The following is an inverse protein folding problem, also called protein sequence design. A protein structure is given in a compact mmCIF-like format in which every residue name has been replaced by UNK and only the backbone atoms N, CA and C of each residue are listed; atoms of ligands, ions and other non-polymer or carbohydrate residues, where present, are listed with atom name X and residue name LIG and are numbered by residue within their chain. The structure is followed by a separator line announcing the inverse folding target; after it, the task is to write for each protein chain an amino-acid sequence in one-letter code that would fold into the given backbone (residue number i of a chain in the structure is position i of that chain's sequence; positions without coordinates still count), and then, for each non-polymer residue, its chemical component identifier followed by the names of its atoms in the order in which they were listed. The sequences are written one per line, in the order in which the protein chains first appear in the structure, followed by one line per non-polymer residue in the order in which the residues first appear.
data_IF_287867521609
#
_entry.id   IF_287867521609
#
_cell.length_a   1.000
_cell.length_b   1.000
_cell.length_c   1.000
_cell.angle_alpha   90.00
_cell.angle_beta   90.00
_cell.angle_gamma   90.00
#
_symmetry.space_group_name_H-M   'P 1'
#
loop_
_entity.id
_entity.type
_entity.pdbx_description
1 polymer ?
#
# COMPACT_ATOMS: atom_id res chain seq x y z
N UNK A 1 -11.60 -36.23 27.72
CA UNK A 1 -11.76 -36.08 26.43
C UNK A 1 -10.17 -34.93 26.62
N UNK A 2 -9.85 -35.65 25.53
CA UNK A 2 -8.36 -34.14 25.13
C UNK A 2 -8.68 -33.05 24.48
N UNK A 3 -8.09 -32.39 25.13
CA UNK A 3 -8.47 -31.08 24.62
C UNK A 3 -8.41 -30.88 23.10
N UNK A 4 -9.16 -30.33 21.79
CA UNK A 4 -8.19 -30.60 20.86
C UNK A 4 -7.26 -29.39 20.21
N UNK A 5 -5.74 -30.39 20.17
CA UNK A 5 -5.02 -29.10 19.66
C UNK A 5 -5.43 -28.53 18.11
N UNK A 6 -5.90 -26.91 18.56
CA UNK A 6 -6.15 -26.19 17.64
C UNK A 6 -5.77 -24.93 17.68
N UNK A 7 -5.66 -24.18 16.83
CA UNK A 7 -5.29 -22.67 16.47
C UNK A 7 -6.35 -22.07 16.14
N UNK A 8 -6.58 -21.29 17.41
CA UNK A 8 -7.87 -20.09 16.96
C UNK A 8 -6.86 -18.79 16.29
N UNK A 9 -7.78 -18.66 15.41
CA UNK A 9 -7.24 -17.36 14.36
C UNK A 9 -8.37 -16.62 14.91
N UNK A 10 -8.04 -15.77 15.79
CA UNK A 10 -9.21 -14.24 15.30
C UNK A 10 -8.62 -12.71 13.87
N UNK A 11 -9.01 -12.56 13.31
CA UNK A 11 -8.99 -11.76 12.85
C UNK A 11 -9.18 -10.70 13.49
N UNK A 12 -8.28 -9.67 13.81
CA UNK A 12 -8.20 -8.78 14.82
C UNK A 12 -9.60 -6.96 13.64
N UNK A 13 -9.78 -7.68 12.74
CA UNK A 13 -10.93 -6.69 12.24
C UNK A 13 -12.00 -7.53 12.29
N UNK A 14 -12.94 -7.34 12.53
CA UNK A 14 -14.39 -8.29 12.62
C UNK A 14 -14.44 -8.83 11.28
N UNK A 15 -14.54 -9.94 10.90
CA UNK A 15 -14.75 -10.59 9.63
C UNK A 15 -16.14 -10.62 9.88
N UNK A 16 -17.53 -9.76 9.23
CA UNK A 16 -18.51 -10.16 9.30
C UNK A 16 -18.74 -11.45 8.19
N UNK A 17 -19.31 -12.18 8.70
CA UNK A 17 -19.89 -13.70 7.67
C UNK A 17 -21.15 -13.01 7.24
N UNK A 18 -21.89 -13.37 6.08
CA UNK A 18 -22.96 -13.10 5.48
C UNK A 18 -23.25 -14.38 5.26
N UNK A 19 -25.08 -14.71 5.47
CA UNK A 19 -25.23 -15.86 5.43
C UNK A 19 -25.52 -15.99 3.81
N UNK A 20 -25.22 -17.39 3.35
CA UNK A 20 -25.34 -17.82 1.96
C UNK A 20 -24.71 -16.93 0.86
N UNK A 21 -23.09 -16.54 1.71
CA UNK A 21 -22.16 -15.90 0.88
C UNK A 21 -21.01 -16.96 1.29
N UNK A 22 -20.13 -16.87 0.13
CA UNK A 22 -18.73 -17.68 0.13
C UNK A 22 -17.67 -17.43 0.62
N UNK A 23 -16.77 -17.92 1.03
CA UNK A 23 -15.18 -17.85 1.30
C UNK A 23 -14.32 -18.66 1.26
N UNK A 24 -13.54 -18.35 0.98
CA UNK A 24 -12.34 -18.72 0.21
C UNK A 24 -11.37 -18.93 1.06
N UNK A 25 -11.04 -20.00 1.69
CA UNK A 25 -9.90 -20.37 2.85
C UNK A 25 -8.80 -20.85 2.14
N UNK A 26 -7.61 -20.69 2.47
CA UNK A 26 -6.54 -21.46 2.07
C UNK A 26 -5.39 -21.31 2.99
N UNK A 27 -4.51 -22.16 3.51
CA UNK A 27 -3.70 -22.37 4.59
C UNK A 27 -2.56 -23.00 3.62
N UNK A 28 -0.68 -22.76 3.91
CA UNK A 28 0.21 -23.38 4.24
C UNK A 28 0.17 -24.72 4.87
N UNK A 29 0.63 -25.78 4.74
CA UNK A 29 0.50 -27.05 5.78
C UNK A 29 1.98 -28.11 5.28
N UNK A 30 2.31 -28.17 6.19
CA UNK A 30 3.43 -29.54 6.31
C UNK A 30 3.04 -30.31 6.99
N UNK A 31 3.24 -31.76 6.74
CA UNK A 31 2.39 -32.74 7.56
C UNK A 31 1.14 -33.57 7.10
N UNK A 32 1.59 -35.10 7.45
CA UNK A 32 -0.10 -35.56 7.30
C UNK A 32 -1.10 -35.54 8.48
N UNK A 33 -2.34 -34.82 7.59
CA UNK A 33 -3.33 -34.89 9.33
C UNK A 33 -4.43 -34.29 8.22
N UNK A 34 -5.49 -33.59 8.58
CA UNK A 34 -6.39 -33.32 8.92
C UNK A 34 -6.91 -32.09 9.55
N UNK A 35 -7.38 -30.93 8.15
CA UNK A 35 -7.62 -29.49 9.49
C UNK A 35 -9.28 -29.67 9.26
N UNK A 36 -9.72 -28.87 10.30
CA UNK A 36 -10.96 -28.65 10.28
C UNK A 36 -11.08 -26.83 10.64
N UNK A 37 -11.62 -26.23 9.42
CA UNK A 37 -12.33 -25.18 9.78
C UNK A 37 -13.42 -24.74 9.48
N UNK A 38 -13.95 -24.35 10.90
CA UNK A 38 -15.27 -23.91 11.46
C UNK A 38 -15.08 -22.00 11.97
N UNK A 39 -16.12 -21.68 11.52
CA UNK A 39 -16.58 -20.09 12.16
C UNK A 39 -17.11 -20.22 13.42
N UNK A 40 -16.45 -18.72 14.61
CA UNK A 40 -17.06 -18.69 15.80
C UNK A 40 -16.49 -17.22 16.19
N UNK A 41 -16.32 -17.17 17.39
CA UNK A 41 -16.34 -16.08 18.31
C UNK A 41 -15.04 -16.58 19.60
N UNK A 42 -14.21 -15.44 19.26
CA UNK A 42 -13.44 -15.68 20.39
C UNK A 42 -13.68 -15.05 21.91
N UNK A 43 -14.15 -15.13 22.42
CA UNK A 43 -14.67 -14.84 23.84
C UNK A 43 -14.18 -14.04 24.87
N UNK A 44 -12.54 -14.56 24.95
CA UNK A 44 -11.84 -13.59 25.95
C UNK A 44 -10.56 -13.69 25.45
N UNK A 45 -9.64 -12.66 25.16
CA UNK A 45 -8.43 -12.34 24.02
C UNK A 45 -7.40 -12.31 25.57
N UNK A 46 -7.14 -11.91 27.08
CA UNK A 46 -6.64 -11.77 27.92
C UNK A 46 -5.95 -12.76 28.69
N UNK A 47 -6.85 -14.27 28.43
CA UNK A 47 -6.22 -15.44 28.93
C UNK A 47 -5.52 -16.13 28.39
N UNK A 48 -4.87 -17.32 28.70
CA UNK A 48 -3.64 -18.25 28.10
C UNK A 48 -4.19 -19.07 27.48
N UNK A 49 -5.46 -19.41 27.09
CA UNK A 49 -6.24 -20.12 26.78
C UNK A 49 -7.53 -19.26 25.85
N UNK A 50 -7.69 -19.30 24.76
CA UNK A 50 -8.87 -18.64 23.93
C UNK A 50 -9.60 -19.52 24.52
N UNK A 51 -10.97 -19.26 25.27
CA UNK A 51 -12.39 -19.49 25.25
C UNK A 51 -12.58 -19.47 23.57
N UNK A 52 -13.05 -20.73 22.39
CA UNK A 52 -13.75 -20.32 21.55
C UNK A 52 -14.80 -21.09 21.34
N UNK A 53 -15.61 -20.51 21.08
CA UNK A 53 -17.39 -21.22 20.40
C UNK A 53 -17.21 -21.21 18.93
N UNK A 54 -17.83 -22.35 18.55
CA UNK A 54 -17.77 -22.53 16.99
C UNK A 54 -19.14 -22.77 16.85
N UNK A 55 -19.71 -22.41 16.26
CA UNK A 55 -21.10 -22.14 15.93
C UNK A 55 -21.63 -23.19 15.06
N UNK A 56 -21.01 -23.62 13.94
CA UNK A 56 -21.22 -24.79 13.43
C UNK A 56 -20.47 -25.74 13.99
N UNK A 57 -21.09 -27.11 13.22
CA UNK A 57 -20.02 -27.96 12.39
C UNK A 57 -19.63 -27.71 11.48
N UNK A 58 -17.98 -28.24 11.14
CA UNK A 58 -16.75 -27.76 10.36
C UNK A 58 -17.68 -27.41 9.20
N UNK A 59 -17.53 -26.03 9.07
CA UNK A 59 -17.46 -25.26 7.77
C UNK A 59 -16.58 -26.01 6.56
N UNK A 60 -15.48 -26.64 6.61
CA UNK A 60 -14.66 -27.10 5.71
C UNK A 60 -13.63 -28.38 6.47
N UNK A 61 -13.12 -28.88 5.57
CA UNK A 61 -12.18 -30.10 6.09
C UNK A 61 -11.56 -30.48 4.89
N UNK A 62 -10.06 -30.03 5.58
CA UNK A 62 -8.89 -30.10 4.58
C UNK A 62 -7.50 -31.14 4.72
N UNK A 63 -7.67 -32.28 3.59
CA UNK A 63 -6.65 -33.37 4.10
C UNK A 63 -5.44 -33.14 3.49
N UNK A 64 -4.40 -33.04 4.70
CA UNK A 64 -3.34 -32.52 3.98
C UNK A 64 -2.24 -33.84 3.84
N UNK A 65 -1.76 -34.10 2.85
CA UNK A 65 -0.67 -35.32 2.39
C UNK A 65 0.84 -34.74 2.22
N UNK A 66 1.23 -33.75 2.34
CA UNK A 66 2.91 -33.20 2.18
C UNK A 66 3.74 -33.32 3.49
N UNK A 67 3.85 -34.48 3.88
CA UNK A 67 4.72 -34.94 4.68
C UNK A 67 5.96 -33.90 5.18
N UNK A 68 7.05 -33.86 4.33
CA UNK A 68 8.58 -32.70 4.19
C UNK A 68 7.99 -31.36 3.48
N UNK A 69 7.21 -31.21 2.76
CA UNK A 69 7.40 -30.15 2.27
C UNK A 69 6.24 -29.09 2.28
N UNK A 70 6.07 -28.08 2.68
CA UNK A 70 4.95 -26.94 2.29
C UNK A 70 4.11 -26.98 1.13
N UNK A 71 3.22 -26.95 1.67
CA UNK A 71 1.94 -27.05 0.44
C UNK A 71 0.45 -26.48 0.80
N UNK A 72 0.03 -25.84 -0.48
CA UNK A 72 -1.14 -24.66 -0.31
C UNK A 72 -2.24 -25.60 0.08
N UNK A 73 -3.22 -25.77 0.77
CA UNK A 73 -4.52 -26.32 0.38
C UNK A 73 -5.60 -25.01 0.55
N UNK A 74 -6.49 -25.16 -0.46
CA UNK A 74 -7.61 -24.11 -0.66
C UNK A 74 -8.77 -25.05 -0.69
N UNK A 75 -10.04 -24.05 0.06
CA UNK A 75 -11.50 -24.58 0.28
C UNK A 75 -12.28 -23.10 -0.26
N UNK A 76 -13.33 -23.23 -0.66
CA UNK A 76 -14.42 -22.68 -1.03
C UNK A 76 -15.45 -23.12 -0.06
N UNK A 77 -15.73 -22.35 1.06
CA UNK A 77 -17.31 -22.74 1.70
C UNK A 77 -18.19 -21.76 1.86
N UNK A 78 -19.39 -22.06 1.73
CA UNK A 78 -20.38 -21.25 2.13
C UNK A 78 -20.84 -20.52 3.40
N UNK A 79 -21.03 -19.44 4.24
CA UNK A 79 -21.67 -19.19 5.42
C UNK A 79 -22.89 -19.13 5.82
N UNK A 80 -23.13 -20.71 6.64
CA UNK A 80 -24.67 -20.81 6.37
C UNK A 80 -25.43 -19.84 7.79
N UNK A 81 -24.43 -18.60 8.76
CA UNK A 81 -24.69 -18.33 9.51
C UNK A 81 -24.33 -16.41 9.44
N UNK A 82 -25.30 -15.31 9.60
CA UNK A 82 -24.65 -14.00 9.78
C UNK A 82 -23.74 -14.42 11.05
N UNK A 83 -23.19 -13.30 11.00
CA UNK A 83 -21.97 -13.28 11.93
C UNK A 83 -21.70 -11.66 12.08
N UNK A 84 -22.79 -10.81 12.83
CA UNK A 84 -22.13 -9.74 12.98
C UNK A 84 -21.34 -8.62 14.02
N UNK A 85 -20.67 -9.87 14.96
CA UNK A 85 -20.00 -9.43 16.10
C UNK A 85 -18.62 -9.05 15.85
N UNK A 86 -17.98 -7.82 17.33
CA UNK A 86 -16.47 -8.05 17.46
C UNK A 86 -16.35 -9.09 17.63
N UNK A 87 -14.84 -9.92 17.01
CA UNK A 87 -14.32 -11.28 17.76
C UNK A 87 -14.71 -12.45 17.30
N UNK A 88 -16.16 -11.79 15.52
CA UNK A 88 -15.95 -12.89 15.18
C UNK A 88 -14.66 -13.51 14.39
N UNK A 89 -14.33 -14.90 13.70
CA UNK A 89 -12.98 -15.20 12.90
C UNK A 89 -13.16 -16.90 12.50
N UNK A 90 -12.16 -17.11 12.31
CA UNK A 90 -12.23 -18.66 11.93
C UNK A 90 -11.36 -19.55 12.86
N UNK A 91 -11.87 -20.81 13.56
CA UNK A 91 -11.06 -21.88 14.39
C UNK A 91 -10.81 -22.99 13.49
N UNK A 92 -9.68 -23.06 13.20
CA UNK A 92 -8.48 -23.96 12.47
C UNK A 92 -8.11 -25.25 13.02
N UNK A 93 -8.68 -26.30 13.45
CA UNK A 93 -7.99 -27.15 14.27
C UNK A 93 -7.73 -28.47 13.50
N UNK A 94 -6.74 -28.94 14.11
CA UNK A 94 -5.77 -30.16 13.66
C UNK A 94 -6.79 -31.37 14.32
N UNK A 95 -7.62 -32.18 13.34
CA UNK A 95 -8.57 -33.26 13.68
C UNK A 95 -7.65 -34.73 13.72
N UNK A 96 -6.54 -34.43 12.87
CA UNK A 96 -5.83 -35.81 12.78
C UNK A 96 -5.02 -36.22 14.04
N UNK A 97 -4.58 -37.40 13.94
CA UNK A 97 -3.59 -37.73 15.23
C UNK A 97 -2.13 -37.72 15.02
N UNK A 98 -1.46 -36.52 13.67
CA UNK A 98 -0.28 -36.66 13.64
C UNK A 98 -0.54 -35.16 14.10
N UNK A 99 1.33 -34.35 14.15
CA UNK A 99 1.22 -32.89 14.19
C UNK A 99 1.36 -32.38 13.15
N UNK A 100 0.87 -31.29 12.66
CA UNK A 100 0.75 -30.55 11.22
C UNK A 100 1.51 -28.99 11.49
N UNK A 101 2.34 -29.02 11.00
CA UNK A 101 2.75 -26.97 10.87
C UNK A 101 1.48 -26.71 9.53
N UNK A 102 1.53 -25.44 10.13
CA UNK A 102 0.48 -24.11 9.36
C UNK A 102 0.89 -22.88 9.39
N UNK A 103 0.61 -22.37 8.46
CA UNK A 103 1.35 -21.18 8.00
C UNK A 103 0.15 -20.13 7.24
N UNK A 104 0.39 -19.18 6.84
CA UNK A 104 -0.18 -18.39 5.84
C UNK A 104 -1.29 -18.53 5.37
N UNK A 105 -2.40 -18.68 6.65
CA UNK A 105 -4.07 -18.96 6.83
C UNK A 105 -4.48 -17.38 6.43
N UNK A 106 -5.12 -18.06 5.15
CA UNK A 106 -5.89 -16.16 4.48
C UNK A 106 -7.71 -17.04 5.03
N UNK A 107 -8.50 -16.34 4.59
CA UNK A 107 -9.72 -15.67 4.60
C UNK A 107 -10.12 -14.78 3.68
N UNK A 108 -10.87 -14.74 2.48
CA UNK A 108 -11.41 -13.53 1.78
C UNK A 108 -12.89 -14.36 1.29
N UNK A 109 -13.86 -12.82 1.09
CA UNK A 109 -14.78 -13.45 0.40
C UNK A 109 -14.48 -13.83 -1.27
N UNK A 110 -15.19 -14.76 -1.53
CA UNK A 110 -15.01 -15.23 -2.86
C UNK A 110 -15.42 -13.89 -4.05
N UNK A 111 -16.67 -13.44 -3.48
CA UNK A 111 -17.15 -12.33 -4.37
C UNK A 111 -16.29 -10.87 -4.60
N UNK A 112 -14.97 -10.53 -4.75
CA UNK A 112 -14.12 -9.74 -4.97
C UNK A 112 -14.16 -8.89 -6.19
N UNK A 113 -13.66 -8.00 -6.20
CA UNK A 113 -13.87 -6.66 -7.39
C UNK A 113 -13.07 -7.22 -8.58
N UNK A 114 -14.18 -7.74 -9.71
CA UNK A 114 -13.70 -8.49 -10.77
C UNK A 114 -12.94 -9.64 -10.14
N UNK A 115 -12.99 -10.08 -9.65
CA UNK A 115 -11.98 -11.56 -8.79
C UNK A 115 -10.76 -11.41 -8.72
N UNK A 116 -10.30 -9.98 -8.60
CA UNK A 116 -8.84 -9.59 -8.33
C UNK A 116 -8.31 -9.33 -6.74
N UNK A 117 -9.51 -10.29 -5.77
CA UNK A 117 -8.84 -10.00 -4.69
C UNK A 117 -8.98 -8.84 -3.93
N UNK A 118 -9.65 -7.75 -4.72
CA UNK A 118 -9.91 -6.71 -3.69
C UNK A 118 -11.28 -6.41 -3.19
N UNK A 119 -11.68 -5.61 -2.22
CA UNK A 119 -12.65 -5.77 -1.56
C UNK A 119 -13.54 -4.88 -1.87
N UNK A 120 -14.47 -5.63 -2.93
CA UNK A 120 -15.85 -4.80 -3.69
C UNK A 120 -16.52 -3.38 -3.15
N UNK A 121 -17.18 -3.49 -2.24
CA UNK A 121 -17.61 -2.17 -1.56
C UNK A 121 -16.38 -1.10 -1.73
N UNK A 122 -15.24 -1.16 -1.09
CA UNK A 122 -14.38 -0.17 -1.30
C UNK A 122 -14.15 0.11 -2.88
N UNK A 123 -13.89 -1.12 -3.23
CA UNK A 123 -13.76 -0.64 -4.80
C UNK A 123 -14.78 0.39 -5.62
N UNK A 124 -16.18 -0.59 -5.55
CA UNK A 124 -17.09 0.09 -6.03
C UNK A 124 -17.17 1.76 -5.79
N UNK A 125 -16.67 2.01 -4.11
CA UNK A 125 -16.88 3.44 -3.90
C UNK A 125 -15.77 4.43 -4.60
N UNK A 126 -14.56 4.05 -5.16
CA UNK A 126 -13.56 4.49 -5.66
C UNK A 126 -13.91 4.52 -7.29
N UNK A 127 -14.34 3.69 -8.12
CA UNK A 127 -14.90 3.56 -9.28
C UNK A 127 -15.98 4.63 -9.67
N UNK A 128 -16.77 4.98 -8.15
CA UNK A 128 -18.04 6.06 -8.76
C UNK A 128 -17.53 7.45 -8.52
N UNK A 129 -16.09 7.55 -7.82
CA UNK A 129 -15.77 8.67 -8.00
C UNK A 129 -14.94 8.74 -9.54
N UNK A 130 -14.69 7.94 -9.88
CA UNK A 130 -13.84 7.98 -11.58
C UNK A 130 -12.04 8.27 -11.19
N UNK A 131 -11.72 8.24 -10.51
CA UNK A 131 -10.07 8.79 -10.21
C UNK A 131 -9.54 8.54 -11.31
N UNK A 132 -8.36 9.35 -11.49
CA UNK A 132 -7.55 9.27 -12.98
C UNK A 132 -6.45 8.90 -12.89
N UNK A 133 -5.74 8.69 -11.68
CA UNK A 133 -4.75 8.07 -10.83
C UNK A 133 -4.81 8.23 -9.71
N UNK A 134 -3.27 7.14 -9.58
CA UNK A 134 -3.13 6.24 -8.05
C UNK A 134 -1.91 6.73 -7.97
N UNK A 135 -1.37 7.00 -6.61
CA UNK A 135 -0.25 7.08 -6.37
C UNK A 135 -0.08 6.11 -5.05
N UNK A 136 0.99 5.56 -5.09
CA UNK A 136 1.32 4.42 -4.27
C UNK A 136 2.67 4.21 -4.06
N UNK A 137 3.41 2.96 -2.95
CA UNK A 137 2.19 2.86 -1.72
C UNK A 137 1.84 3.78 -0.92
N UNK A 138 2.52 4.62 -1.51
CA UNK A 138 2.74 6.28 -0.51
C UNK A 138 3.15 6.21 0.91
N UNK A 139 3.43 7.54 0.98
CA UNK A 139 4.18 8.01 2.74
C UNK A 139 5.46 7.73 2.92
N UNK A 140 6.13 7.46 4.46
CA UNK A 140 6.98 6.79 5.14
C UNK A 140 7.05 5.46 4.60
N UNK A 141 6.02 4.52 4.38
CA UNK A 141 6.62 3.12 3.92
C UNK A 141 7.50 3.19 3.18
N UNK A 142 7.60 3.63 2.03
CA UNK A 142 8.75 3.74 1.10
C UNK A 142 10.11 4.41 1.47
N UNK A 143 10.27 5.00 2.48
CA UNK A 143 11.53 5.52 3.17
C UNK A 143 11.98 4.91 4.09
N UNK A 144 11.24 4.02 4.68
CA UNK A 144 11.71 3.55 6.03
C UNK A 144 11.68 4.34 7.41
N UNK A 145 11.59 4.06 8.24
CA UNK A 145 12.65 4.61 9.46
C UNK A 145 13.71 3.94 9.24
N UNK A 146 14.68 3.35 8.55
CA UNK A 146 15.73 2.71 8.32
C UNK A 146 15.79 2.30 6.86
N UNK A 147 17.01 2.00 6.38
CA UNK A 147 16.95 1.89 5.08
C UNK A 147 16.60 0.24 5.32
N UNK A 148 16.96 -0.57 6.03
CA UNK A 148 15.93 -1.89 5.87
C UNK A 148 14.63 -2.19 6.15
N UNK A 149 13.77 -0.68 6.66
CA UNK A 149 12.57 -1.05 6.59
C UNK A 149 11.91 -0.09 5.36
N UNK A 150 12.45 0.21 4.49
CA UNK A 150 12.02 0.62 3.31
C UNK A 150 11.14 -0.09 2.89
N UNK A 151 10.17 0.13 2.56
CA UNK A 151 9.84 -1.09 1.08
C UNK A 151 10.35 -0.97 -0.14
N UNK A 152 11.04 -2.10 -0.70
CA UNK A 152 11.19 -2.45 -2.20
C UNK A 152 10.53 -3.44 -2.60
N UNK A 153 9.72 -2.71 -3.83
CA UNK A 153 8.82 -3.38 -4.88
C UNK A 153 9.02 -4.91 -5.09
N UNK A 154 9.87 -5.10 -4.96
CA UNK A 154 10.71 -6.81 -5.60
C UNK A 154 9.75 -7.77 -4.52
N UNK A 155 10.30 -6.81 -3.14
CA UNK A 155 9.65 -7.73 -2.23
C UNK A 155 7.77 -7.70 -1.99
N UNK A 156 7.29 -7.37 -2.67
CA UNK A 156 5.73 -7.02 -2.89
C UNK A 156 5.48 -7.67 -3.80
N UNK A 157 6.03 -8.83 -4.39
CA UNK A 157 5.62 -9.30 -5.78
C UNK A 157 5.78 -10.72 -5.62
N UNK A 158 5.21 -11.55 -6.60
CA UNK A 158 5.37 -13.29 -6.80
C UNK A 158 4.16 -13.39 -6.07
N UNK A 159 4.48 -15.04 -5.29
CA UNK A 159 3.21 -15.41 -4.22
C UNK A 159 3.07 -14.77 -3.20
N UNK A 160 2.66 -14.68 -2.45
CA UNK A 160 2.73 -14.46 -1.25
C UNK A 160 2.76 -14.49 -0.25
N UNK A 161 2.76 -16.03 -0.04
CA UNK A 161 3.94 -17.01 1.13
C UNK A 161 5.37 -16.48 0.47
N UNK A 162 5.83 -15.88 -0.23
CA UNK A 162 7.40 -15.67 -0.70
C UNK A 162 7.56 -14.09 -0.54
N UNK A 163 7.07 -13.10 -0.36
CA UNK A 163 6.57 -11.71 -0.24
C UNK A 163 7.45 -11.76 1.03
N UNK A 164 8.26 -10.71 1.30
CA UNK A 164 8.66 -10.21 3.03
C UNK A 164 7.74 -9.54 3.84
N UNK A 165 7.42 -10.03 4.57
CA UNK A 165 6.88 -9.41 5.79
C UNK A 165 7.88 -8.04 6.43
N UNK A 166 7.50 -7.39 6.75
CA UNK A 166 8.01 -6.05 7.11
C UNK A 166 7.07 -5.23 8.38
N UNK A 167 7.13 -4.53 9.43
CA UNK A 167 6.32 -4.10 9.98
C UNK A 167 6.06 -2.47 9.46
N UNK A 168 4.56 -2.45 10.03
CA UNK A 168 4.23 -1.17 9.61
C UNK A 168 4.82 -0.24 10.44
N UNK A 169 5.29 1.12 10.05
CA UNK A 169 5.91 1.87 9.56
C UNK A 169 5.04 2.92 11.02
N UNK A 170 3.73 3.14 10.46
CA UNK A 170 2.87 3.62 11.60
C UNK A 170 2.26 3.03 12.73
N UNK A 171 2.68 1.65 13.15
CA UNK A 171 2.39 1.19 13.89
C UNK A 171 3.26 0.04 14.17
N UNK A 172 4.79 0.80 15.15
CA UNK A 172 5.86 0.29 15.48
C UNK A 172 5.76 -0.20 16.72
N UNK A 173 4.79 -0.97 17.34
CA UNK A 173 4.63 -0.75 18.80
C UNK A 173 5.26 -2.61 18.75
N UNK A 174 6.52 -1.84 19.79
CA UNK A 174 7.10 -3.18 20.06
C UNK A 174 6.65 -4.47 21.10
N UNK A 175 5.40 -4.56 21.23
CA UNK A 175 4.48 -5.50 22.13
C UNK A 175 3.68 -6.03 21.05
N UNK A 176 3.11 -5.41 20.26
CA UNK A 176 1.89 -5.61 19.56
C UNK A 176 2.03 -5.00 17.85
N UNK A 177 3.41 -5.37 17.18
CA UNK A 177 3.57 -5.14 15.76
C UNK A 177 2.38 -5.52 14.61
N UNK A 178 2.32 -4.28 14.09
CA UNK A 178 1.33 -4.32 13.21
C UNK A 178 2.33 -5.23 11.87
N UNK A 179 2.52 -6.45 11.04
CA UNK A 179 3.11 -7.11 10.17
C UNK A 179 1.80 -6.82 8.87
N UNK A 180 3.04 -6.16 7.83
CA UNK A 180 2.20 -6.04 6.57
C UNK A 180 2.68 -7.93 6.01
N UNK A 181 2.08 -8.53 4.77
CA UNK A 181 2.14 -9.97 4.50
C UNK A 181 2.54 -9.39 2.67
N UNK A 182 2.05 -8.02 2.47
CA UNK A 182 1.89 -7.19 1.61
C UNK A 182 1.45 -8.12 0.81
N UNK A 183 -0.08 -8.55 1.20
CA UNK A 183 -1.01 -8.97 0.21
C UNK A 183 -1.75 -8.04 -0.93
N UNK A 184 -1.24 -6.96 -0.60
CA UNK A 184 -1.61 -5.65 -1.24
C UNK A 184 -0.16 -4.99 -1.65
N UNK A 185 0.31 -5.85 -3.00
CA UNK A 185 1.51 -5.49 -3.33
C UNK A 185 2.03 -4.42 -4.70
N UNK A 186 2.75 -4.41 -5.04
CA UNK A 186 3.02 -3.44 -6.28
C UNK A 186 1.91 -3.84 -7.72
N UNK A 187 2.00 -5.50 -7.52
CA UNK A 187 1.36 -6.18 -8.87
C UNK A 187 0.17 -5.50 -8.67
N UNK A 188 -0.87 -5.89 -7.38
CA UNK A 188 -2.32 -5.91 -7.10
C UNK A 188 -2.60 -4.03 -7.45
N UNK A 189 -1.41 -2.99 -6.74
CA UNK A 189 -1.55 -1.97 -7.34
C UNK A 189 -1.61 -1.40 -8.72
N UNK A 190 -1.20 -2.25 -9.76
CA UNK A 190 -1.05 -1.86 -10.92
C UNK A 190 -2.31 -2.57 -11.27
N UNK A 191 -2.88 -3.57 -10.96
CA UNK A 191 -4.22 -4.33 -11.43
C UNK A 191 -5.31 -3.45 -10.92
N UNK A 192 -5.28 -2.95 -9.94
CA UNK A 192 -6.05 -2.07 -9.44
C UNK A 192 -6.24 -0.76 -10.14
N UNK A 193 -4.94 -0.41 -10.77
CA UNK A 193 -4.75 0.81 -11.62
C UNK A 193 -5.56 0.47 -12.69
N UNK A 194 -5.54 -0.57 -13.69
CA UNK A 194 -6.17 -1.01 -14.75
C UNK A 194 -7.66 -0.96 -14.66
N UNK A 195 -7.96 -2.28 -13.51
CA UNK A 195 -9.47 -2.12 -13.23
C UNK A 195 -10.13 -0.75 -12.89
N UNK A 196 -10.07 0.32 -12.58
CA UNK A 196 -10.55 1.44 -12.85
C UNK A 196 -10.31 2.29 -13.47
N UNK A 197 -9.46 1.88 -14.36
CA UNK A 197 -8.93 3.26 -15.35
C UNK A 197 -8.45 4.17 -15.27
N UNK A 198 -7.41 3.73 -14.03
CA UNK A 198 -6.32 4.72 -13.40
C UNK A 198 -5.05 4.82 -13.87
N UNK A 199 -4.04 6.29 -13.71
CA UNK A 199 -3.06 5.99 -14.37
C UNK A 199 -1.82 5.01 -13.18
N UNK A 200 -1.15 4.43 -13.27
CA UNK A 200 -0.40 4.40 -12.09
C UNK A 200 1.00 5.04 -11.22
N UNK A 201 0.96 5.52 -10.26
CA UNK A 201 2.23 6.66 -10.27
C UNK A 201 3.04 5.79 -9.00
N UNK A 202 3.64 5.01 -8.62
CA UNK A 202 4.59 4.23 -7.85
C UNK A 202 5.51 5.34 -7.68
N UNK A 203 5.82 5.00 -6.41
CA UNK A 203 6.78 6.13 -5.67
C UNK A 203 7.62 5.02 -5.40
N UNK A 204 9.09 5.04 -5.09
CA UNK A 204 10.22 4.66 -4.90
C UNK A 204 10.88 5.02 -4.14
N UNK A 205 11.96 4.46 -3.16
CA UNK A 205 12.78 4.97 -2.07
C UNK A 205 14.38 5.55 -3.15
N UNK A 206 14.61 6.43 -2.76
CA UNK A 206 15.93 7.15 -3.71
C UNK A 206 17.13 6.78 -2.64
N UNK A 207 17.73 5.91 -1.75
CA UNK A 207 18.67 5.55 -0.70
C UNK A 207 18.39 6.43 0.06
N UNK A 208 16.97 6.83 0.76
CA UNK A 208 17.54 7.58 2.29
C UNK A 208 15.97 7.42 2.65
N UNK A 209 16.38 6.73 4.54
CA UNK A 209 15.48 6.63 4.61
C UNK A 209 14.47 8.14 5.56
N UNK A 210 13.07 7.59 6.05
CA UNK A 210 12.47 9.09 6.23
C UNK A 210 13.29 9.81 7.17
N UNK A 211 13.37 11.42 6.53
CA UNK A 211 14.63 12.09 7.23
C UNK A 211 13.54 13.18 8.41
N UNK A 212 12.33 12.86 8.91
CA UNK A 212 11.57 13.13 9.58
C UNK A 212 11.43 12.38 10.90
N UNK A 213 11.47 10.95 10.68
CA UNK A 213 11.49 9.88 11.87
C UNK A 213 12.49 9.32 12.37
N UNK A 214 13.96 9.62 11.61
CA UNK A 214 14.89 9.27 11.61
C UNK A 214 15.84 10.46 12.52
N UNK A 215 15.51 11.31 12.31
CA UNK A 215 15.93 12.42 12.91
C UNK A 215 17.42 13.53 12.04
N UNK A 216 17.84 12.49 10.99
CA UNK A 216 18.82 12.95 9.87
C UNK A 216 19.50 12.04 9.56
N UNK A 217 19.65 11.70 8.36
CA UNK A 217 19.69 10.58 7.47
C UNK A 217 21.58 11.05 6.75
N UNK A 218 22.31 10.53 8.04
CA UNK A 218 23.72 11.06 8.19
C UNK A 218 24.70 9.57 8.09
N UNK A 219 23.91 8.61 8.52
CA UNK A 219 24.57 7.37 8.94
C UNK A 219 24.31 6.22 7.98
N UNK A 220 25.23 5.25 7.39
CA UNK A 220 24.67 3.91 6.63
C UNK A 220 23.51 3.41 7.12
N UNK A 221 23.01 3.40 7.91
CA UNK A 221 21.14 3.10 8.59
C UNK A 221 20.25 3.65 8.27
N UNK A 222 20.89 5.23 7.47
CA UNK A 222 19.39 5.85 7.02
C UNK A 222 19.89 6.43 5.58
N UNK A 223 21.13 6.23 5.35
CA UNK A 223 21.18 6.79 4.28
C UNK A 223 22.30 5.78 3.58
N UNK A 224 22.24 5.48 2.37
CA UNK A 224 23.23 4.69 1.31
C UNK A 224 23.97 5.83 0.60
N UNK A 225 24.87 5.33 0.86
CA UNK A 225 26.52 5.78 0.25
C UNK A 225 26.21 6.21 -1.66
N UNK A 226 26.90 7.21 -2.17
CA UNK A 226 26.34 7.02 -3.30
C UNK A 226 27.16 6.22 -4.36
N UNK A 227 28.20 5.77 -3.76
CA UNK A 227 28.56 4.51 -4.61
C UNK A 227 27.97 3.21 -4.52
N UNK A 228 27.13 3.31 -3.69
CA UNK A 228 26.46 2.41 -3.30
C UNK A 228 24.97 2.60 -4.14
N UNK A 229 24.46 3.79 -4.62
CA UNK A 229 23.17 4.14 -5.11
C UNK A 229 22.77 2.89 -6.41
N UNK A 230 23.48 2.87 -7.03
CA UNK A 230 23.36 2.20 -8.35
C UNK A 230 22.14 0.82 -8.39
N UNK A 231 22.20 -0.24 -6.94
CA UNK A 231 21.18 -1.17 -7.11
C UNK A 231 19.46 -0.69 -7.32
N UNK A 232 19.43 0.77 -6.59
CA UNK A 232 18.13 1.40 -6.28
C UNK A 232 17.91 2.21 -7.18
N UNK A 233 18.88 2.32 -8.19
CA UNK A 233 18.62 3.15 -9.71
C UNK A 233 17.84 1.58 -10.48
N UNK A 234 18.81 0.77 -10.21
CA UNK A 234 18.39 -0.39 -10.94
C UNK A 234 17.02 -0.83 -10.69
N UNK A 235 16.70 -0.81 -9.62
CA UNK A 235 15.28 -1.22 -9.26
C UNK A 235 14.32 -0.14 -9.55
N UNK A 236 14.84 1.04 -9.92
CA UNK A 236 13.85 1.87 -10.91
C UNK A 236 13.59 1.57 -12.08
N UNK A 237 14.61 0.99 -12.66
CA UNK A 237 14.54 0.40 -14.23
C UNK A 237 13.68 -0.58 -14.79
N UNK A 238 13.87 -1.51 -13.39
CA UNK A 238 13.22 -3.25 -13.43
C UNK A 238 11.86 -2.76 -13.05
N UNK A 239 11.67 -1.89 -12.65
CA UNK A 239 9.83 -1.51 -12.11
C UNK A 239 9.49 -1.14 -13.62
N UNK A 240 9.87 -0.11 -14.05
CA UNK A 240 9.53 0.40 -16.01
C UNK A 240 9.58 -0.90 -16.42
N UNK A 241 10.45 -1.78 -16.72
CA UNK A 241 10.52 -3.27 -17.29
C UNK A 241 9.42 -3.93 -16.69
N UNK A 242 8.81 -3.94 -15.56
CA UNK A 242 7.92 -4.91 -15.01
C UNK A 242 7.06 -4.38 -15.70
N UNK A 243 6.26 -3.10 -15.45
CA UNK A 243 5.33 -2.62 -16.35
C UNK A 243 5.16 -2.44 -17.32
N UNK A 244 5.94 -2.16 -18.15
CA UNK A 244 5.47 -1.84 -19.50
C UNK A 244 6.70 -2.50 -20.67
N UNK A 245 7.42 -3.59 -20.02
CA UNK A 245 7.95 -4.42 -20.63
C UNK A 245 7.29 -5.15 -21.85
N UNK A 246 8.09 -5.26 -22.91
CA UNK A 246 7.57 -6.32 -23.71
C UNK A 246 7.96 -7.92 -24.20
N UNK A 247 9.50 -7.44 -24.07
CA UNK A 247 10.49 -8.53 -24.55
C UNK A 247 10.35 -9.99 -23.14
N UNK A 248 9.54 -10.82 -23.53
CA UNK A 248 9.33 -12.34 -22.75
C UNK A 248 10.56 -12.94 -22.23
N UNK A 249 11.75 -12.78 -22.64
CA UNK A 249 12.91 -12.92 -21.89
C UNK A 249 13.94 -12.02 -21.45
N UNK A 250 12.97 -10.90 -20.36
CA UNK A 250 13.16 -10.07 -19.77
C UNK A 250 12.56 -10.71 -18.11
N UNK A 251 13.70 -10.78 -17.05
CA UNK A 251 12.78 -11.82 -16.20
C UNK A 251 11.77 -10.65 -15.24
N UNK A 252 11.82 -9.81 -15.74
CA UNK A 252 10.43 -8.92 -14.74
C UNK A 252 9.25 -8.86 -15.66
N UNK A 253 9.52 -9.12 -17.13
CA UNK A 253 8.44 -9.32 -18.18
C UNK A 253 7.86 -10.55 -17.81
N UNK A 254 8.19 -11.67 -17.78
CA UNK A 254 8.45 -13.22 -16.86
C UNK A 254 7.87 -13.35 -15.94
N UNK A 255 8.25 -11.98 -14.35
CA UNK A 255 7.53 -12.13 -13.58
C UNK A 255 5.99 -11.74 -13.46
N UNK A 256 5.97 -10.46 -13.94
CA UNK A 256 4.60 -9.97 -14.27
C UNK A 256 3.33 -11.00 -14.90
N UNK A 257 3.89 -11.97 -16.33
CA UNK A 257 3.51 -12.87 -16.92
C UNK A 257 2.63 -13.73 -15.93
N UNK A 258 3.86 -14.52 -15.39
CA UNK A 258 3.66 -15.84 -14.40
C UNK A 258 2.46 -15.15 -13.07
N UNK A 259 2.35 -13.94 -12.54
CA UNK A 259 1.53 -13.28 -11.89
C UNK A 259 0.11 -13.26 -12.97
N UNK A 260 -0.02 -13.46 -13.63
CA UNK A 260 -1.33 -13.70 -14.74
C UNK A 260 -1.64 -12.44 -15.43
N UNK A 261 -0.99 -11.57 -15.79
CA UNK A 261 -0.69 -10.53 -16.19
C UNK A 261 0.04 -10.41 -17.66
N UNK A 262 -0.05 -10.52 -19.13
CA UNK A 262 0.46 -10.67 -19.64
C UNK A 262 0.97 -8.95 -20.93
N UNK A 263 -0.40 -8.46 -20.86
CA UNK A 263 -0.03 -7.25 -21.40
C UNK A 263 0.80 -6.28 -20.42
N UNK A 264 1.01 -5.45 -20.83
CA UNK A 264 2.32 -3.86 -20.02
C UNK A 264 1.00 -2.95 -19.55
N UNK A 265 1.00 -2.55 -18.28
CA UNK A 265 0.22 -1.73 -17.59
C UNK A 265 0.52 -0.21 -18.20
N UNK A 266 1.33 -0.32 -19.19
CA UNK A 266 1.17 1.15 -19.53
C UNK A 266 1.52 2.65 -18.75
N UNK A 267 2.49 1.92 -17.73
CA UNK A 267 2.96 3.03 -16.62
C UNK A 267 3.46 4.33 -17.40
N UNK A 268 2.90 5.90 -16.87
CA UNK A 268 3.85 6.91 -17.54
C UNK A 268 4.59 7.52 -16.25
N UNK A 269 4.35 7.40 -15.33
CA UNK A 269 5.13 7.94 -14.28
C UNK A 269 5.73 6.97 -13.22
N UNK A 270 6.73 7.80 -12.63
CA UNK A 270 7.40 7.17 -11.56
C UNK A 270 7.91 8.47 -10.51
N UNK A 271 7.59 8.08 -9.19
CA UNK A 271 8.19 8.84 -8.09
C UNK A 271 9.37 8.62 -7.81
N UNK A 272 10.51 9.54 -7.68
CA UNK A 272 12.11 9.05 -7.12
C UNK A 272 11.98 9.48 -5.64
N UNK A 273 11.90 8.76 -4.43
CA UNK A 273 11.68 9.60 -3.29
C UNK A 273 10.29 9.78 -2.78
N UNK A 274 9.94 10.08 -1.50
CA UNK A 274 8.81 10.45 -0.89
C UNK A 274 8.50 11.89 -0.46
N UNK A 275 8.77 12.24 0.57
CA UNK A 275 9.18 13.52 1.39
C UNK A 275 10.54 14.02 1.60
N UNK A 276 11.56 13.56 0.86
CA UNK A 276 12.83 13.77 1.15
C UNK A 276 13.08 15.30 1.07
N UNK A 277 13.81 15.88 1.05
CA UNK A 277 14.87 17.53 1.29
C UNK A 277 16.27 17.38 1.27
N UNK A 278 16.61 18.62 1.02
CA UNK A 278 17.76 19.27 0.71
C UNK A 278 18.65 18.51 -0.02
N UNK A 279 19.57 19.16 -0.55
CA UNK A 279 20.77 18.79 -1.30
C UNK A 279 21.12 17.41 -1.43
N UNK A 280 20.85 16.59 -0.87
CA UNK A 280 21.44 15.67 -0.31
C UNK A 280 20.54 14.51 -0.99
N UNK A 281 19.01 14.91 -0.94
CA UNK A 281 18.29 14.08 -1.66
C UNK A 281 18.46 14.90 -3.00
N UNK A 282 19.02 16.12 -3.94
CA UNK A 282 18.76 16.02 -5.20
C UNK A 282 20.15 15.61 -5.77
N UNK A 283 20.96 15.22 -5.21
CA UNK A 283 22.06 14.79 -5.94
C UNK A 283 21.78 13.41 -6.05
N UNK A 284 21.09 12.49 -5.12
CA UNK A 284 20.75 11.35 -5.49
C UNK A 284 19.85 11.58 -6.94
N UNK A 285 18.29 12.30 -6.39
CA UNK A 285 17.42 12.31 -7.69
C UNK A 285 17.86 12.77 -9.49
N UNK A 286 18.92 13.51 -9.32
CA UNK A 286 19.50 13.35 -10.43
C UNK A 286 20.06 12.59 -10.99
N UNK A 287 20.88 11.36 -10.78
CA UNK A 287 21.66 10.29 -10.90
C UNK A 287 19.81 9.02 -11.11
N UNK A 288 19.31 9.07 -10.83
CA UNK A 288 18.17 8.58 -11.06
C UNK A 288 17.60 8.79 -12.40
N UNK A 289 17.50 10.97 -12.86
CA UNK A 289 16.45 11.11 -13.46
C UNK A 289 17.43 10.80 -14.58
N UNK A 290 18.85 10.81 -14.86
CA UNK A 290 19.60 10.80 -16.19
C UNK A 290 19.46 9.47 -16.49
N UNK A 291 19.74 8.13 -15.75
CA UNK A 291 20.14 7.22 -16.38
C UNK A 291 18.50 6.72 -17.04
N UNK A 292 16.92 7.15 -15.77
CA UNK A 292 15.69 6.62 -16.42
C UNK A 292 15.39 7.85 -17.91
N UNK A 293 15.54 8.73 -17.82
CA UNK A 293 15.70 9.39 -18.90
C UNK A 293 16.33 8.87 -20.58
N UNK A 294 17.46 8.53 -20.08
CA UNK A 294 18.47 7.79 -20.99
C UNK A 294 18.03 6.56 -21.61
N UNK A 295 16.89 5.94 -20.81
CA UNK A 295 16.66 4.26 -21.17
C UNK A 295 15.20 4.76 -21.49
N UNK A 296 14.49 5.66 -20.89
CA UNK A 296 12.94 5.87 -21.07
C UNK A 296 12.55 6.89 -21.27
N UNK A 297 12.93 7.65 -22.23
CA UNK A 297 12.72 9.05 -22.80
C UNK A 297 11.43 9.68 -22.09
N UNK A 298 9.85 8.58 -22.99
CA UNK A 298 8.63 9.05 -22.28
C UNK A 298 8.20 8.91 -20.78
N UNK A 299 8.92 7.94 -19.95
CA UNK A 299 8.46 8.44 -18.11
C UNK A 299 8.47 9.51 -17.85
N UNK A 300 7.25 10.20 -17.12
CA UNK A 300 7.63 11.63 -16.87
C UNK A 300 7.72 10.99 -15.14
N UNK A 301 8.68 11.79 -15.05
CA UNK A 301 9.48 11.73 -13.44
C UNK A 301 9.14 12.78 -12.45
N UNK A 302 8.61 12.37 -10.86
CA UNK A 302 8.30 12.75 -9.92
C UNK A 302 9.22 12.97 -9.08
N UNK A 303 9.52 14.45 -8.94
CA UNK A 303 10.37 14.73 -7.70
C UNK A 303 9.62 15.49 -6.43
N UNK A 304 10.03 15.34 -5.40
CA UNK A 304 9.54 15.98 -4.38
C UNK A 304 9.73 17.41 -3.69
N UNK A 305 9.10 18.16 -3.01
CA UNK A 305 9.63 19.20 -2.00
C UNK A 305 9.46 19.18 -0.79
N UNK A 306 9.58 18.07 0.07
CA UNK A 306 9.36 17.73 1.15
C UNK A 306 7.95 17.38 1.76
N UNK A 307 7.97 17.78 3.17
CA UNK A 307 7.12 17.63 3.93
C UNK A 307 6.13 18.90 4.04
N UNK A 308 6.92 19.80 3.44
CA UNK A 308 6.23 21.25 4.40
C UNK A 308 5.77 22.24 3.00
N UNK A 309 4.67 22.89 3.28
CA UNK A 309 3.87 23.58 2.26
C UNK A 309 4.45 25.04 1.71
N UNK A 310 6.02 25.42 2.65
CA UNK A 310 6.56 26.27 2.12
C UNK A 310 7.64 26.44 3.22
N UNK A 311 8.79 27.33 2.79
CA UNK A 311 10.03 27.40 3.50
C UNK A 311 10.87 26.80 2.80
N UNK A 312 12.03 27.04 3.36
CA UNK A 312 13.97 26.57 2.97
C UNK A 312 13.65 25.19 2.05
N UNK A 313 13.06 24.24 2.44
CA UNK A 313 13.01 22.30 1.91
C UNK A 313 12.39 23.07 0.23
N UNK A 314 11.03 23.64 0.57
CA UNK A 314 10.61 23.55 -0.43
C UNK A 314 11.00 24.62 -1.57
N UNK A 315 11.16 25.55 -1.01
CA UNK A 315 12.14 26.79 -2.08
C UNK A 315 13.30 26.20 -2.82
N UNK A 316 14.31 25.62 -2.02
CA UNK A 316 15.13 25.17 -2.26
C UNK A 316 14.94 24.39 -3.27
N UNK A 317 13.88 22.76 -3.33
CA UNK A 317 13.27 22.28 -4.24
C UNK A 317 12.82 22.72 -5.67
N UNK A 318 11.98 24.27 -5.51
CA UNK A 318 11.75 24.92 -6.93
C UNK A 318 12.39 25.15 -7.52
N UNK A 319 14.04 25.58 -6.73
CA UNK A 319 15.13 26.45 -7.03
C UNK A 319 15.46 25.56 -8.32
N UNK A 320 15.91 24.47 -7.24
CA UNK A 320 16.93 22.75 -8.26
C UNK A 320 15.37 22.46 -9.49
N UNK A 321 14.40 22.51 -9.33
CA UNK A 321 13.98 22.58 -10.62
C UNK A 321 13.58 23.69 -11.58
N UNK A 322 13.74 24.57 -11.17
CA UNK A 322 13.52 25.40 -12.15
C UNK A 322 15.10 25.44 -12.97
N UNK A 323 16.00 25.03 -12.33
CA UNK A 323 17.39 25.17 -12.63
C UNK A 323 18.03 23.60 -13.91
N UNK A 324 17.34 22.74 -13.79
CA UNK A 324 17.34 21.54 -14.00
C UNK A 324 15.46 21.00 -14.40
N UNK A 325 15.13 22.15 -15.23
CA UNK A 325 13.58 21.32 -16.10
C UNK A 325 13.98 20.35 -16.86
N UNK A 326 14.85 19.81 -17.40
CA UNK A 326 15.07 18.44 -18.03
C UNK A 326 15.05 17.09 -17.17
N UNK A 327 15.33 17.35 -16.04
CA UNK A 327 15.56 16.46 -15.57
C UNK A 327 13.91 15.97 -14.05
N UNK A 328 12.77 17.08 -13.96
CA UNK A 328 11.62 16.75 -13.18
C UNK A 328 10.78 17.56 -14.07
N UNK A 329 9.68 16.40 -14.60
CA UNK A 329 8.80 16.64 -14.77
C UNK A 329 7.24 17.42 -14.04
N UNK A 330 7.17 16.55 -13.07
CA UNK A 330 6.56 17.22 -11.86
C UNK A 330 7.30 17.18 -10.16
N UNK A 331 7.30 17.96 -9.63
CA UNK A 331 7.36 18.64 -8.57
C UNK A 331 5.74 17.99 -7.37
N UNK A 332 6.44 17.29 -6.48
CA UNK A 332 5.13 16.42 -5.37
C UNK A 332 5.34 17.58 -4.13
N UNK A 333 4.23 17.79 -3.70
CA UNK A 333 4.07 19.14 -2.22
C UNK A 333 2.85 18.40 -1.74
N UNK A 334 3.33 18.68 -0.72
CA UNK A 334 2.21 18.04 0.61
C UNK A 334 2.05 18.81 1.62
N UNK A 335 0.70 19.02 1.82
CA UNK A 335 -0.04 19.65 2.80
C UNK A 335 -0.79 18.96 3.88
N UNK A 336 -0.49 18.94 4.50
CA UNK A 336 -1.15 18.59 5.83
C UNK A 336 -1.70 19.76 7.14
N UNK A 337 -2.34 20.78 6.67
CA UNK A 337 -2.54 22.21 7.53
C UNK A 337 -4.03 22.07 7.89
N UNK A 338 -4.44 23.20 8.43
CA UNK A 338 -5.79 23.66 9.19
C UNK A 338 -7.23 23.71 7.92
N UNK A 339 -7.98 23.60 8.65
CA UNK A 339 -9.23 24.17 7.34
C UNK A 339 -9.16 25.94 6.95
N UNK A 340 -8.82 26.63 8.23
CA UNK A 340 -8.42 27.77 7.98
C UNK A 340 -7.31 28.39 6.92
N UNK A 341 -6.05 27.61 6.79
CA UNK A 341 -4.84 27.56 6.29
C UNK A 341 -5.50 27.23 4.92
N UNK A 342 -6.33 25.97 4.10
CA UNK A 342 -6.61 25.40 3.07
C UNK A 342 -7.90 26.39 2.37
N UNK A 343 -8.43 27.08 3.14
CA UNK A 343 -9.35 28.62 2.72
C UNK A 343 -8.95 29.60 2.37
N UNK A 344 -7.42 29.98 3.27
CA UNK A 344 -6.76 31.30 2.67
C UNK A 344 -5.90 31.06 1.96
N UNK A 345 -5.46 29.65 1.00
CA UNK A 345 -4.63 29.76 0.33
C UNK A 345 -4.96 29.35 -1.22
N UNK A 346 -6.14 29.70 -1.28
CA UNK A 346 -6.97 28.71 -2.24
C UNK A 346 -6.58 29.62 -3.54
N UNK A 347 -5.75 30.65 -3.38
CA UNK A 347 -4.96 31.66 -4.36
C UNK A 347 -3.44 31.08 -4.61
N UNK A 348 -2.93 30.10 -3.84
CA UNK A 348 -1.50 29.80 -3.61
C UNK A 348 -0.85 29.55 -4.74
N UNK A 349 -1.25 29.02 -6.22
CA UNK A 349 -0.87 28.68 -7.36
C UNK A 349 -1.06 29.62 -8.54
N UNK A 350 -1.64 30.90 -8.14
CA UNK A 350 -1.92 32.06 -9.10
C UNK A 350 -0.53 32.28 -9.74
N UNK A 351 0.44 33.14 -9.17
CA UNK A 351 1.67 33.44 -8.89
C UNK A 351 2.97 32.48 -9.54
N UNK A 352 2.40 31.23 -9.77
CA UNK A 352 3.39 30.12 -9.55
C UNK A 352 3.77 30.14 -11.34
N UNK A 353 5.41 29.61 -11.75
CA UNK A 353 5.84 29.93 -12.89
C UNK A 353 4.79 29.07 -14.17
N UNK A 354 4.70 29.85 -15.41
CA UNK A 354 3.59 29.21 -15.85
C UNK A 354 4.56 28.28 -17.48
N UNK A 355 5.49 29.19 -17.62
CA UNK A 355 6.72 28.72 -18.33
C UNK A 355 7.85 28.18 -18.09
N UNK A 356 7.50 27.07 -17.49
CA UNK A 356 8.20 25.73 -16.60
C UNK A 356 8.17 24.63 -17.68
N UNK A 357 8.80 23.73 -17.69
CA UNK A 357 8.35 22.24 -17.81
C UNK A 357 7.67 21.37 -16.70
N UNK A 358 8.47 21.53 -15.06
CA UNK A 358 7.87 20.97 -14.18
C UNK A 358 6.61 21.36 -13.77
N UNK A 359 5.59 20.96 -13.21
CA UNK A 359 4.43 21.21 -12.85
C UNK A 359 3.87 20.70 -12.03
N UNK A 360 3.24 20.91 -10.73
CA UNK A 360 2.63 20.57 -9.90
C UNK A 360 1.97 19.14 -9.75
N UNK A 361 2.19 18.44 -8.76
CA UNK A 361 1.75 17.32 -8.30
C UNK A 361 1.38 17.18 -7.18
N UNK A 362 0.23 17.76 -6.56
CA UNK A 362 -0.07 17.97 -5.01
C UNK A 362 -0.39 16.20 -4.65
N UNK A 363 0.52 15.87 -3.91
CA UNK A 363 0.04 14.22 -3.76
C UNK A 363 0.17 13.80 -2.84
N UNK A 364 0.23 14.59 -1.62
CA UNK A 364 -0.45 14.41 -0.31
C UNK A 364 -1.55 15.69 0.18
N UNK A 365 -2.35 15.75 0.32
CA UNK A 365 -2.94 16.81 1.23
C UNK A 365 -4.49 16.00 1.64
N UNK A 366 -4.29 16.89 3.12
CA UNK A 366 -5.55 17.07 3.60
C UNK A 366 -5.75 18.20 4.64
N UNK A 367 -6.96 18.26 5.11
CA UNK A 367 -7.46 19.22 6.20
C UNK A 367 -7.38 18.73 7.51
N UNK A 368 -6.43 19.11 8.65
CA UNK A 368 -6.79 18.37 9.82
C UNK A 368 -7.89 18.68 10.47
N UNK A 369 -8.96 17.26 10.86
CA UNK A 369 -9.77 17.66 11.71
C UNK A 369 -11.15 16.82 11.21
N UNK A 370 -11.38 16.62 10.27
CA UNK A 370 -12.51 15.07 9.47
C UNK A 370 -13.62 16.07 9.86
N UNK A 371 -14.02 17.58 9.93
CA UNK A 371 -15.31 18.09 10.37
C UNK A 371 -15.77 18.34 8.68
N UNK A 372 -16.95 18.85 8.71
CA UNK A 372 -17.78 19.72 7.80
C UNK A 372 -16.58 21.04 7.39
N UNK A 373 -16.34 21.83 8.45
CA UNK A 373 -15.73 22.60 8.00
C UNK A 373 -14.49 22.83 7.15
N UNK A 374 -13.48 21.49 7.38
CA UNK A 374 -12.34 20.87 6.88
C UNK A 374 -12.75 20.51 5.26
N UNK A 375 -14.18 19.97 5.35
CA UNK A 375 -14.17 19.48 3.59
C UNK A 375 -14.97 20.72 2.70
N UNK A 376 -15.22 21.85 3.68
CA UNK A 376 -15.68 22.92 2.90
C UNK A 376 -14.46 24.08 2.32
N UNK A 377 -13.11 23.66 3.33
CA UNK A 377 -12.32 25.18 3.09
C UNK A 377 -11.32 23.64 2.03
N UNK A 378 -11.64 22.76 2.05
CA UNK A 378 -11.06 22.03 0.63
C UNK A 378 -11.17 21.98 -0.54
N UNK A 379 -12.40 22.26 -0.66
CA UNK A 379 -13.71 22.40 -1.59
C UNK A 379 -13.02 23.75 -2.04
N UNK A 380 -13.12 24.61 -1.16
CA UNK A 380 -12.82 26.15 -1.66
C UNK A 380 -11.35 26.15 -2.18
N UNK A 381 -9.96 25.42 -1.33
CA UNK A 381 -8.95 25.33 -2.29
C UNK A 381 -9.00 24.74 -3.34
N UNK A 382 -9.59 23.32 -3.59
CA UNK A 382 -9.77 22.45 -5.00
C UNK A 382 -10.42 23.85 -6.38
N UNK A 383 -10.64 24.74 -5.96
CA UNK A 383 -11.13 25.96 -7.13
C UNK A 383 -10.26 26.24 -7.28
N UNK A 384 -8.92 26.64 -6.54
CA UNK A 384 -7.58 27.47 -6.61
C UNK A 384 -6.87 26.26 -7.96
N UNK A 385 -7.10 24.77 -7.64
CA UNK A 385 -6.43 24.00 -8.18
C UNK A 385 -6.80 24.21 -9.87
N UNK A 386 -8.42 24.02 -9.78
CA UNK A 386 -8.95 23.85 -11.18
C UNK A 386 -8.83 25.09 -11.91
N UNK A 387 -8.34 25.97 -11.36
CA UNK A 387 -8.19 27.54 -11.67
C UNK A 387 -6.92 27.84 -12.44
N UNK A 388 -5.85 27.15 -11.86
CA UNK A 388 -4.29 27.29 -12.36
C UNK A 388 -4.47 25.84 -13.04
N UNK A 389 -5.05 24.84 -13.76
CA UNK A 389 -4.97 23.43 -14.18
C UNK A 389 -3.63 23.21 -15.03
N UNK A 390 -2.67 24.98 -15.39
CA UNK A 390 -2.18 24.48 -16.36
C UNK A 390 -0.55 24.70 -15.13
N UNK A 391 -0.86 25.28 -14.44
CA UNK A 391 0.19 25.26 -13.16
C UNK A 391 0.53 23.05 -12.74
N UNK A 392 -1.15 23.00 -11.94
CA UNK A 392 -1.39 21.68 -10.96
C UNK A 392 -1.90 21.14 -12.04
N UNK A 393 -0.89 20.03 -11.84
CA UNK A 393 -1.49 18.80 -12.99
C UNK A 393 -2.07 17.65 -12.87
N UNK A 394 -1.77 17.65 -11.48
CA UNK A 394 -2.50 16.36 -10.12
C UNK A 394 -2.60 17.07 -8.60
N UNK A 395 -3.77 16.06 -8.18
CA UNK A 395 -3.79 16.29 -6.52
C UNK A 395 -4.54 14.91 -6.33
N UNK A 396 -3.66 14.57 -5.20
CA UNK A 396 -4.30 13.51 -5.02
C UNK A 396 -4.51 13.50 -2.98
N UNK A 397 -5.87 13.06 -2.53
CA UNK A 397 -6.04 13.30 -1.22
C UNK A 397 -5.43 12.09 -0.61
N UNK A 398 -4.48 11.87 0.61
CA UNK A 398 -4.04 11.43 1.73
C UNK A 398 -4.22 11.37 2.85
N UNK A 399 -4.65 10.55 3.48
CA UNK A 399 -4.53 9.02 3.40
C UNK A 399 -6.58 8.38 2.40
N UNK A 400 -5.82 7.85 1.81
CA UNK A 400 -7.62 7.26 1.07
C UNK A 400 -8.42 6.77 2.20
N UNK A 401 -8.16 6.11 2.28
CA UNK A 401 -8.66 5.25 3.10
C UNK A 401 -8.86 5.00 5.03
N UNK A 402 -10.07 5.10 5.79
CA UNK A 402 -9.72 4.79 6.98
C UNK A 402 -10.59 3.75 7.91
N UNK A 403 -10.64 2.58 8.17
CA UNK A 403 -11.40 1.79 8.95
C UNK A 403 -11.92 2.71 10.94
N UNK A 404 -12.99 2.37 10.72
CA UNK A 404 -13.84 3.39 12.06
C UNK A 404 -13.24 2.09 12.85
N UNK A 405 -13.15 2.87 14.14
CA UNK A 405 -12.09 2.60 15.26
C UNK A 405 -10.36 2.00 15.20
N UNK A 406 -9.94 1.59 14.15
CA UNK A 406 -8.59 0.87 13.75
C UNK A 406 -8.15 1.96 12.69
N UNK A 407 -7.60 3.09 13.07
CA UNK A 407 -6.63 3.36 11.94
C UNK A 407 -5.77 4.23 12.96
N UNK A 408 -4.29 3.93 11.97
CA UNK A 408 -3.34 4.81 12.73
C UNK A 408 -2.96 6.33 12.58
N UNK A 409 -3.99 6.79 11.35
CA UNK A 409 -3.94 8.10 10.84
C UNK A 409 -5.22 8.59 11.37
N UNK A 410 -5.70 9.24 12.27
CA UNK A 410 -7.23 9.54 12.47
C UNK A 410 -7.12 11.40 12.25
N UNK A 411 -6.36 11.78 11.61
CA UNK A 411 -6.04 13.32 11.77
C UNK A 411 -6.75 14.07 10.68
N UNK A 412 -6.63 13.08 9.78
CA UNK A 412 -7.69 13.27 8.32
C UNK A 412 -7.86 11.87 7.30
N UNK A 413 -9.07 11.55 6.88
CA UNK A 413 -8.88 10.34 5.73
C UNK A 413 -10.43 10.88 4.95
N UNK A 414 -10.24 10.59 3.50
CA UNK A 414 -11.12 10.87 2.71
C UNK A 414 -12.17 9.92 2.98
N UNK A 415 -12.02 8.71 3.20
CA UNK A 415 -12.83 7.58 2.60
C UNK A 415 -13.22 6.77 4.56
N UNK A 416 -14.34 6.89 5.59
CA UNK A 416 -14.63 6.27 6.49
C UNK A 416 -15.14 5.19 6.24
N UNK A 417 -14.95 3.87 6.50
CA UNK A 417 -15.72 2.25 6.22
C UNK A 417 -15.72 1.71 7.66
N UNK A 418 -16.39 0.44 7.76
CA UNK A 418 -16.75 -0.59 8.69
C UNK A 418 -16.56 -1.89 7.94
N UNK A 419 -16.94 -2.73 8.79
CA UNK A 419 -17.01 -4.15 8.44
C UNK A 419 -18.61 -4.45 7.59
N UNK A 420 -19.36 -3.98 7.79
CA UNK A 420 -20.67 -3.82 7.29
C UNK A 420 -21.04 -2.80 6.08
#
# INVERSE_FOLDING_TARGET
MTEPNGIAIKVHLSAEFKNGEKYDFSVYARGEGELTVSLGIVIDEHKASFEVEPFNEAAAVIKCNSKDDWKKYSVTFTADEELESDGSGIIVTNTGDSDLDVDMVSLMPEDTYKGHGLRKDLMEQLEAMHPKFLRFPGGCAVEGQTMDTAWNWKDTIGDVSERKEMINIWNPSATEPYMMTYGLGFYEYFQMCEDLGMEPVPILNCGIACQVRSGSATDEEHLVPMDKLQPYIDDALDLIEFANGTDESNEWVQKRIQMGHKEPFNMKYIGIGNEQYGDIYFERYEEFAKQIHEKYPDINLVTTSGTASSGSSNDLAWNWANEHEELADRMDEHYYETADWFRQHAYRYDNYRRDTNTKVFLGEYASKGNAWYNALSEAAFMTGLERNADVVRMASYAPMFAKYGNTQWSAADMIWFNNS
#
